data_IF_622167611815
#
_entry.id   IF_622167611815
#
_cell.length_a   1.000
_cell.length_b   1.000
_cell.length_c   1.000
_cell.angle_alpha   90.00
_cell.angle_beta   90.00
_cell.angle_gamma   90.00
#
_symmetry.space_group_name_H-M   'P 1'
#
loop_
_entity.id
_entity.type
_entity.pdbx_description
1 polymer ?
#
# COMPACT_ATOMS: atom_id res chain seq x y z
N UNK A 1 3.85 -13.88 24.59
CA UNK A 1 4.09 -14.57 23.36
C UNK A 1 2.99 -14.25 22.25
N UNK A 2 3.70 -13.82 20.91
CA UNK A 2 3.07 -13.75 19.74
C UNK A 2 1.64 -14.11 20.00
N UNK A 3 0.82 -12.99 19.80
CA UNK A 3 -0.09 -12.66 18.52
C UNK A 3 0.39 -13.30 17.14
N UNK A 4 0.17 -14.11 16.24
CA UNK A 4 0.38 -14.38 14.81
C UNK A 4 -0.42 -13.44 14.44
N UNK A 5 -0.42 -11.81 14.60
CA UNK A 5 -1.06 -10.98 14.42
C UNK A 5 -1.50 -11.03 12.25
N UNK A 6 -2.56 -10.40 12.00
CA UNK A 6 -2.84 -11.29 11.07
C UNK A 6 -1.63 -10.61 9.76
N UNK A 7 -1.49 -11.39 9.02
CA UNK A 7 -0.33 -11.03 7.89
C UNK A 7 -0.57 -9.76 6.97
N UNK A 8 0.71 -8.46 7.27
CA UNK A 8 0.13 -7.35 7.05
C UNK A 8 0.39 -7.28 5.01
N UNK A 9 -0.56 -6.64 5.26
CA UNK A 9 -0.44 -6.39 3.43
C UNK A 9 -0.58 -4.80 2.75
N UNK A 10 -0.07 -4.46 1.83
CA UNK A 10 -0.31 -3.61 0.71
C UNK A 10 -0.81 -4.12 -0.30
N UNK A 11 -1.88 -3.05 -1.45
CA UNK A 11 -1.71 -3.23 -2.59
C UNK A 11 -1.05 -2.48 -3.30
N UNK A 12 -0.18 -3.31 -4.17
CA UNK A 12 1.00 -2.30 -5.46
C UNK A 12 -0.15 -2.24 -6.47
N UNK A 13 0.21 -1.37 -7.06
CA UNK A 13 -0.23 -1.07 -8.60
C UNK A 13 0.96 -2.01 -9.66
N UNK A 14 0.72 -2.68 -10.49
CA UNK A 14 1.39 -3.36 -11.78
C UNK A 14 0.60 -3.62 -12.63
N UNK A 15 0.84 -2.51 -14.07
CA UNK A 15 0.11 -2.41 -15.27
C UNK A 15 -1.42 -2.24 -15.17
N UNK A 16 -1.62 -1.52 -14.26
CA UNK A 16 -3.17 -0.91 -14.21
C UNK A 16 -4.34 -2.33 -13.41
N UNK A 17 -3.12 -3.01 -12.85
CA UNK A 17 -3.77 -3.66 -11.61
C UNK A 17 -3.21 -4.27 -9.96
N UNK A 18 -3.90 -4.18 -9.22
CA UNK A 18 -3.26 -4.28 -8.13
C UNK A 18 -3.34 -5.51 -7.62
N UNK A 19 -1.83 -5.64 -6.83
CA UNK A 19 -1.19 -7.06 -6.19
C UNK A 19 -1.44 -6.74 -4.61
N UNK A 20 -1.90 -7.46 -4.81
CA UNK A 20 -2.14 -7.80 -3.02
C UNK A 20 -0.31 -8.38 -2.46
N UNK A 21 0.65 -7.48 -1.70
CA UNK A 21 1.94 -7.31 -1.02
C UNK A 21 1.98 -7.60 -0.02
N UNK A 22 2.46 -8.61 0.48
CA UNK A 22 2.61 -9.12 2.36
C UNK A 22 3.95 -8.07 2.54
N UNK A 23 3.81 -7.61 3.20
CA UNK A 23 5.37 -6.42 3.94
C UNK A 23 5.20 -7.12 5.30
N UNK A 24 6.46 -6.42 5.54
CA UNK A 24 6.65 -6.49 7.16
C UNK A 24 7.09 -4.83 7.69
N UNK A 25 6.66 -4.33 8.63
CA UNK A 25 6.11 -3.36 9.08
C UNK A 25 7.52 -3.21 10.05
N UNK A 26 7.90 -2.27 9.96
CA UNK A 26 9.05 -1.80 11.42
C UNK A 26 8.21 -1.16 12.35
N UNK A 27 9.08 0.56 12.42
CA UNK A 27 8.61 1.27 13.70
C UNK A 27 7.47 2.06 12.93
N UNK A 28 6.68 2.72 13.71
CA UNK A 28 5.47 3.43 13.47
C UNK A 28 5.34 4.45 14.09
N UNK A 29 5.22 5.72 13.70
CA UNK A 29 5.25 7.54 14.11
C UNK A 29 3.97 7.70 13.29
N UNK A 30 3.76 8.90 14.26
CA UNK A 30 2.53 9.62 14.05
C UNK A 30 2.16 9.69 12.44
N UNK A 31 1.16 9.31 12.04
CA UNK A 31 0.77 9.83 10.67
C UNK A 31 1.72 8.69 9.47
N UNK A 32 2.69 7.86 10.03
CA UNK A 32 3.85 7.32 8.77
C UNK A 32 3.82 5.93 9.62
N UNK A 33 4.40 4.95 8.74
CA UNK A 33 4.35 3.34 8.86
C UNK A 33 5.49 2.66 8.14
N UNK A 34 6.48 2.63 8.90
CA UNK A 34 7.74 2.37 7.92
C UNK A 34 8.11 0.61 7.95
N UNK A 35 8.18 0.54 6.38
CA UNK A 35 7.78 -0.60 5.37
C UNK A 35 9.33 -0.80 5.21
N UNK A 36 10.07 -2.37 6.34
CA UNK A 36 11.17 -2.74 5.96
C UNK A 36 11.50 -3.75 4.77
N UNK A 37 10.28 -4.61 4.03
CA UNK A 37 10.51 -5.52 3.56
C UNK A 37 8.98 -5.84 2.66
N UNK A 38 9.16 -5.94 1.54
CA UNK A 38 8.33 -6.40 0.41
C UNK A 38 7.75 -5.54 -0.76
N UNK A 39 8.64 -3.88 -0.38
CA UNK A 39 7.99 -3.00 -1.56
C UNK A 39 9.58 -2.89 -2.15
N UNK A 40 9.76 -2.39 -3.31
CA UNK A 40 10.94 -1.90 -4.20
C UNK A 40 10.68 -0.52 -4.37
N UNK A 41 11.91 0.52 -4.39
CA UNK A 41 11.87 1.47 -4.60
C UNK A 41 11.24 1.72 -5.92
N UNK A 42 10.26 3.51 -6.03
CA UNK A 42 9.44 3.27 -7.30
C UNK A 42 7.92 2.41 -7.46
N UNK A 43 8.02 1.51 -6.59
CA UNK A 43 6.38 0.92 -6.51
C UNK A 43 5.37 1.66 -5.47
N UNK A 44 4.30 1.92 -6.79
CA UNK A 44 2.81 2.55 -6.38
C UNK A 44 2.42 1.66 -5.50
N UNK A 45 2.27 2.18 -4.30
CA UNK A 45 0.91 1.96 -3.43
C UNK A 45 -0.42 2.29 -3.71
N UNK A 46 -1.21 1.62 -3.19
CA UNK A 46 -3.07 1.90 -3.04
C UNK A 46 -2.88 2.65 -1.46
N UNK A 47 -3.74 3.68 -1.39
CA UNK A 47 -3.32 4.69 -0.43
C UNK A 47 -5.09 5.20 -0.22
N UNK A 48 -6.33 4.68 -1.28
CA UNK A 48 -7.62 5.54 -0.85
C UNK A 48 -8.29 3.99 -2.06
N UNK A 49 -9.72 4.16 -1.68
CA UNK A 49 -10.71 3.08 -2.38
C UNK A 49 -10.69 1.52 -2.01
N UNK A 50 -9.69 1.43 -0.75
CA UNK A 50 -9.53 0.03 -0.68
C UNK A 50 -10.86 -1.00 -0.34
N UNK A 51 -11.61 -0.76 0.04
CA UNK A 51 -13.08 -0.70 0.21
C UNK A 51 -13.58 -1.83 -0.44
N UNK A 52 -13.43 -1.36 -2.06
CA UNK A 52 -13.80 -1.43 -3.11
C UNK A 52 -12.76 -2.97 -4.28
N UNK A 53 -11.45 -2.91 -3.46
CA UNK A 53 -10.57 -3.74 -4.59
C UNK A 53 -10.33 -4.92 -3.93
N UNK A 54 -9.85 -6.23 -4.63
CA UNK A 54 -8.80 -7.12 -3.80
C UNK A 54 -7.86 -7.58 -5.11
N UNK A 55 -7.24 -8.51 -4.78
CA UNK A 55 -6.01 -9.27 -5.58
C UNK A 55 -6.67 -9.02 -6.46
N UNK A 56 -5.71 -8.73 -7.71
CA UNK A 56 -5.70 -9.05 -9.36
C UNK A 56 -7.11 -7.49 -9.67
N UNK A 57 -7.79 -6.82 -9.10
CA UNK A 57 -8.60 -6.12 -9.20
C UNK A 57 -8.21 -4.62 -10.40
N UNK A 58 -8.45 -4.60 -11.46
CA UNK A 58 -7.78 -3.84 -12.15
C UNK A 58 -8.62 -2.44 -12.18
N UNK A 59 -7.80 -1.60 -12.08
CA UNK A 59 -8.15 0.37 -11.49
C UNK A 59 -7.61 1.40 -12.37
N UNK A 60 -8.30 2.23 -12.01
CA UNK A 60 -7.48 3.42 -12.97
C UNK A 60 -7.03 4.40 -11.93
N UNK A 61 -5.51 5.30 -12.24
CA UNK A 61 -5.29 6.13 -11.01
C UNK A 61 -5.94 7.15 -11.45
N UNK A 62 -6.17 7.75 -10.51
CA UNK A 62 -6.53 9.40 -10.32
C UNK A 62 -5.57 10.44 -10.10
N UNK A 63 -5.26 11.53 -10.97
CA UNK A 63 -4.41 12.62 -10.79
C UNK A 63 -4.36 12.43 -8.84
N UNK A 64 -3.70 12.48 -8.03
CA UNK A 64 -3.77 12.94 -6.41
C UNK A 64 -4.29 14.42 -6.56
N UNK A 65 -5.63 14.87 -5.93
CA UNK A 65 -5.94 16.31 -5.46
C UNK A 65 -4.60 16.30 -5.29
N UNK A 66 -4.05 17.51 -5.86
CA UNK A 66 -2.75 18.37 -5.57
C UNK A 66 -2.77 18.62 -4.24
N UNK A 67 -1.97 18.45 -3.25
CA UNK A 67 -1.35 19.06 -2.20
C UNK A 67 0.08 19.96 -3.29
N UNK A 68 -0.57 20.67 -4.00
CA UNK A 68 0.02 21.83 -4.34
C UNK A 68 0.90 23.11 -3.09
N UNK A 69 1.73 22.09 -2.25
CA UNK A 69 2.29 22.73 -1.39
C UNK A 69 3.43 23.97 -2.41
N UNK A 70 3.25 25.18 -2.56
CA UNK A 70 4.11 25.76 -3.32
C UNK A 70 5.50 25.87 -2.11
#
# INVERSE_FOLDING_TARGET
MQSAGAERYVFRLENGVVRRVVVEIGQRRAGTVEVVSGLAQGDQVVIAGLQKINDGTPVRVLPAAGNSAS
#
